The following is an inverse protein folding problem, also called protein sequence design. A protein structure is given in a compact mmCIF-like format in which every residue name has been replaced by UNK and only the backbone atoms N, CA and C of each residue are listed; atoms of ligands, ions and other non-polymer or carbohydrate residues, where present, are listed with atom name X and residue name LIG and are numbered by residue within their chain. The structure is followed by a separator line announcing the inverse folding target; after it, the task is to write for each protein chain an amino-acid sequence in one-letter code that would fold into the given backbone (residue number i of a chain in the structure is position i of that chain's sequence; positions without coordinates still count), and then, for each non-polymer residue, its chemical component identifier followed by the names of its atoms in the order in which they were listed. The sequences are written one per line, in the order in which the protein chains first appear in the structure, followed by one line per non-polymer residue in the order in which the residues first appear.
data_IF_591180993483
#
_entry.id   IF_591180993483
#
_cell.length_a   1.000
_cell.length_b   1.000
_cell.length_c   1.000
_cell.angle_alpha   90.00
_cell.angle_beta   90.00
_cell.angle_gamma   90.00
#
_symmetry.space_group_name_H-M   'P 1'
#
loop_
_entity.id
_entity.type
_entity.pdbx_description
1 polymer ?
#
# COMPACT_ATOMS: atom_id res chain seq x y z
N UNK A 1 53.29 17.64 -67.19
CA UNK A 1 54.09 18.53 -66.64
C UNK A 1 53.38 19.84 -66.58
N UNK A 2 53.97 20.93 -66.10
CA UNK A 2 53.73 22.49 -65.94
C UNK A 2 51.87 23.07 -65.92
N UNK A 3 51.22 23.19 -64.98
CA UNK A 3 51.40 24.28 -63.63
C UNK A 3 50.94 25.82 -64.78
N UNK A 4 50.03 26.12 -63.97
CA UNK A 4 49.98 27.64 -63.28
C UNK A 4 48.92 28.04 -63.25
N UNK A 5 48.45 28.87 -62.34
CA UNK A 5 47.34 30.07 -62.09
C UNK A 5 47.97 31.37 -62.28
N UNK A 6 47.67 32.52 -61.77
CA UNK A 6 45.81 32.66 -61.31
C UNK A 6 45.50 33.47 -63.17
N UNK A 7 44.74 34.34 -63.49
CA UNK A 7 43.33 35.17 -62.33
C UNK A 7 42.27 35.42 -62.91
N UNK A 8 41.18 36.36 -62.76
CA UNK A 8 40.81 37.59 -62.23
C UNK A 8 39.68 37.61 -61.83
N UNK A 9 38.82 38.84 -60.86
CA UNK A 9 38.10 39.44 -61.24
C UNK A 9 36.83 39.16 -60.13
N UNK A 10 36.26 39.83 -59.51
CA UNK A 10 35.04 40.18 -58.46
C UNK A 10 33.73 40.76 -58.90
N UNK A 11 32.75 40.15 -59.49
CA UNK A 11 31.45 40.68 -59.23
C UNK A 11 30.52 40.29 -58.03
N UNK A 12 30.39 41.18 -57.42
CA UNK A 12 29.29 40.81 -56.33
C UNK A 12 27.92 40.49 -56.71
N UNK A 13 27.43 39.55 -55.91
CA UNK A 13 25.59 39.39 -55.84
C UNK A 13 25.33 38.71 -54.58
N UNK A 14 24.71 39.70 -53.98
CA UNK A 14 24.36 39.24 -52.29
C UNK A 14 23.64 37.92 -52.49
N UNK A 15 23.62 37.17 -51.59
CA UNK A 15 23.21 36.00 -51.01
C UNK A 15 22.43 36.44 -49.53
N UNK A 16 21.44 36.77 -49.34
CA UNK A 16 20.35 37.40 -47.23
C UNK A 16 20.61 35.68 -47.02
N UNK A 17 21.64 35.58 -46.95
CA UNK A 17 21.71 34.08 -45.65
C UNK A 17 20.46 34.07 -44.72
N UNK A 18 19.29 33.73 -44.61
CA UNK A 18 18.71 34.05 -43.90
C UNK A 18 19.07 32.34 -42.72
N UNK A 19 20.07 32.80 -41.61
CA UNK A 19 20.37 32.26 -40.96
C UNK A 19 19.07 32.21 -40.22
N UNK A 20 18.23 31.55 -40.28
CA UNK A 20 17.13 30.76 -39.07
C UNK A 20 17.93 30.26 -37.93
N UNK A 21 18.37 30.76 -37.13
CA UNK A 21 18.64 30.92 -35.72
C UNK A 21 17.97 29.88 -34.86
N UNK A 22 17.89 29.01 -35.25
CA UNK A 22 16.93 27.33 -33.91
C UNK A 22 17.51 28.05 -32.65
N UNK A 23 16.76 28.99 -31.80
CA UNK A 23 17.08 28.96 -30.65
C UNK A 23 16.77 27.40 -29.97
N UNK A 24 17.31 26.53 -29.83
CA UNK A 24 17.01 25.79 -28.75
C UNK A 24 16.50 25.99 -27.64
N UNK A 25 14.99 25.93 -27.59
CA UNK A 25 13.95 26.36 -26.31
C UNK A 25 14.20 25.28 -25.37
N UNK A 26 15.01 25.23 -24.44
CA UNK A 26 15.14 23.88 -23.79
C UNK A 26 13.68 23.30 -23.49
N UNK A 27 13.79 22.12 -23.89
CA UNK A 27 12.32 21.52 -23.86
C UNK A 27 12.41 21.21 -22.18
N UNK A 28 11.31 21.69 -21.85
CA UNK A 28 11.00 21.48 -20.14
C UNK A 28 10.50 19.59 -19.84
N UNK A 29 11.62 18.83 -19.76
CA UNK A 29 11.46 17.71 -19.54
C UNK A 29 10.80 17.90 -17.75
N UNK A 30 9.99 17.34 -17.22
CA UNK A 30 8.81 16.24 -17.87
C UNK A 30 7.86 16.12 -17.27
N UNK A 31 6.87 15.36 -17.64
CA UNK A 31 5.60 14.61 -17.00
C UNK A 31 6.13 13.60 -16.37
N UNK A 32 6.41 13.35 -15.19
CA UNK A 32 6.70 11.97 -14.60
C UNK A 32 6.18 10.98 -14.58
N UNK A 33 6.65 9.86 -14.86
CA UNK A 33 5.76 8.76 -14.64
C UNK A 33 4.86 8.56 -13.24
N UNK A 34 5.32 9.06 -12.14
CA UNK A 34 5.67 9.57 -10.64
C UNK A 34 3.84 10.85 -10.45
N UNK A 35 4.15 11.72 -11.98
CA UNK A 35 3.21 12.73 -11.28
C UNK A 35 1.94 12.37 -11.53
N UNK A 36 1.69 11.28 -12.08
CA UNK A 36 0.15 10.86 -12.66
C UNK A 36 -1.22 10.48 -11.79
N UNK A 37 -1.95 11.40 -11.87
CA UNK A 37 -3.05 10.99 -11.04
C UNK A 37 -3.59 9.91 -11.41
N UNK A 38 -3.27 9.17 -10.25
CA UNK A 38 -4.20 7.75 -10.61
C UNK A 38 -4.99 7.23 -9.27
N UNK A 39 -6.03 6.86 -9.11
CA UNK A 39 -6.62 6.69 -7.94
C UNK A 39 -6.09 5.57 -7.70
N UNK A 40 -6.43 5.31 -5.94
CA UNK A 40 -6.18 4.45 -5.17
C UNK A 40 -7.00 2.73 -5.50
N UNK A 41 -8.55 2.99 -6.16
CA UNK A 41 -9.39 2.36 -6.20
C UNK A 41 -10.62 3.12 -6.96
N UNK A 42 -11.88 2.10 -7.24
CA UNK A 42 -12.57 2.47 -7.99
C UNK A 42 -14.03 2.88 -7.05
N UNK A 43 -13.81 3.03 -5.99
CA UNK A 43 -14.90 3.64 -5.22
C UNK A 43 -14.23 4.96 -4.14
N UNK A 44 -12.96 5.05 -3.84
CA UNK A 44 -12.74 6.51 -2.75
C UNK A 44 -12.90 7.45 -4.23
N UNK A 45 -13.34 8.28 -4.65
CA UNK A 45 -13.36 9.79 -5.05
C UNK A 45 -11.82 10.38 -4.68
N UNK A 46 -11.41 11.46 -5.25
CA UNK A 46 -10.36 12.30 -4.57
C UNK A 46 -9.09 11.73 -4.21
N UNK A 47 -8.92 10.22 -3.85
CA UNK A 47 -7.49 9.56 -3.10
C UNK A 47 -7.05 9.14 -4.54
N UNK A 48 -5.46 9.37 -4.71
CA UNK A 48 -4.73 8.96 -5.32
C UNK A 48 -3.01 8.44 -4.86
N UNK A 49 -2.83 7.23 -5.43
CA UNK A 49 -1.56 6.94 -5.42
C UNK A 49 -0.51 8.38 -5.36
N UNK A 50 0.36 7.89 -3.96
CA UNK A 50 1.60 9.32 -4.44
C UNK A 50 3.00 8.50 -4.30
N UNK A 51 3.18 7.59 -5.72
CA UNK A 51 4.48 7.46 -5.92
C UNK A 51 5.39 8.33 -6.03
N UNK A 52 5.32 9.47 -5.94
CA UNK A 52 6.14 10.80 -6.37
C UNK A 52 6.69 10.89 -4.60
N UNK A 53 5.66 11.31 -3.74
CA UNK A 53 6.07 11.68 -1.97
C UNK A 53 7.00 9.92 -2.01
N UNK A 54 6.43 9.12 -2.14
CA UNK A 54 7.28 7.57 -1.70
C UNK A 54 8.41 7.72 -2.38
N UNK A 55 8.65 8.22 -3.15
CA UNK A 55 9.89 8.53 -3.89
C UNK A 55 10.81 8.84 -3.21
N UNK A 56 10.72 10.11 -2.95
CA UNK A 56 11.31 11.33 -2.18
C UNK A 56 11.54 11.00 -1.31
N UNK A 57 10.66 10.69 -0.51
CA UNK A 57 11.28 10.16 1.21
C UNK A 57 11.94 9.15 0.93
N UNK A 58 11.98 7.95 0.11
CA UNK A 58 13.03 7.14 0.17
C UNK A 58 14.41 7.61 -0.10
N UNK A 59 13.84 8.39 -0.87
CA UNK A 59 15.18 9.57 -1.60
C UNK A 59 16.31 10.14 -0.57
N UNK A 60 15.41 10.59 0.45
CA UNK A 60 16.28 11.27 1.93
C UNK A 60 16.43 10.22 2.47
N UNK A 61 15.38 8.92 2.93
CA UNK A 61 16.14 8.32 3.87
C UNK A 61 17.53 6.98 3.00
N UNK A 62 17.63 7.00 2.14
CA UNK A 62 18.83 6.57 1.73
C UNK A 62 19.84 7.10 2.01
N UNK A 63 20.07 8.34 1.77
CA UNK A 63 21.08 9.57 1.81
C UNK A 63 21.51 9.48 3.36
N UNK A 64 20.52 8.93 4.57
CA UNK A 64 20.93 9.30 5.77
C UNK A 64 21.37 7.83 5.90
N UNK A 65 21.18 6.47 5.46
CA UNK A 65 21.23 5.70 6.21
C UNK A 65 22.51 4.88 5.31
N UNK A 66 23.34 5.09 3.91
CA UNK A 66 24.19 5.01 2.80
C UNK A 66 23.88 3.56 3.23
N UNK A 67 23.03 2.76 2.70
CA UNK A 67 22.50 1.05 2.82
C UNK A 67 21.68 0.45 1.46
N UNK A 68 22.13 -0.41 0.98
CA UNK A 68 20.46 -1.15 0.55
C UNK A 68 19.12 -1.69 1.46
N UNK A 69 18.28 -0.91 0.80
CA UNK A 69 16.77 -1.08 1.72
C UNK A 69 16.60 -2.79 1.55
N UNK A 70 15.65 -3.25 2.21
CA UNK A 70 15.08 -4.08 1.50
C UNK A 70 13.20 -3.58 1.12
N UNK A 71 12.01 -4.41 0.42
CA UNK A 71 10.97 -4.28 0.23
C UNK A 71 10.00 -3.70 1.57
N UNK A 72 9.97 -4.17 2.24
CA UNK A 72 8.99 -3.78 3.55
C UNK A 72 10.15 -2.55 3.94
N UNK A 73 11.06 -2.12 3.79
CA UNK A 73 12.15 -0.76 4.66
C UNK A 73 11.69 0.00 3.56
N UNK A 74 11.83 -0.14 2.00
CA UNK A 74 10.96 1.39 1.32
C UNK A 74 9.82 1.42 1.90
N UNK A 75 8.58 0.12 1.91
CA UNK A 75 7.22 1.02 2.28
C UNK A 75 7.19 1.61 3.29
N UNK A 76 7.95 1.32 4.83
CA UNK A 76 7.63 1.98 5.73
C UNK A 76 7.98 3.24 5.60
N UNK A 77 9.73 3.67 5.30
CA UNK A 77 10.53 4.82 5.04
C UNK A 77 9.60 5.63 4.34
N UNK A 78 9.00 5.32 3.36
CA UNK A 78 8.26 6.32 1.96
C UNK A 78 7.29 6.59 3.00
N UNK A 79 6.73 6.37 4.06
CA UNK A 79 5.62 6.64 4.57
C UNK A 79 5.85 7.43 6.19
N UNK A 80 6.74 7.70 6.26
CA UNK A 80 7.34 8.42 7.53
C UNK A 80 6.67 9.84 7.46
N UNK A 81 6.14 10.33 8.54
CA UNK A 81 5.82 11.55 8.75
C UNK A 81 6.81 12.66 8.78
N UNK A 82 7.69 12.18 9.10
CA UNK A 82 9.38 12.86 9.16
C UNK A 82 10.37 12.12 8.74
N UNK A 83 10.64 12.03 7.23
CA UNK A 83 11.81 11.20 6.54
C UNK A 83 12.97 12.04 7.48
N UNK A 84 13.02 12.94 7.46
CA UNK A 84 14.60 13.95 7.97
C UNK A 84 15.22 13.48 9.25
N UNK A 85 13.99 13.54 10.52
CA UNK A 85 14.45 13.69 11.86
C UNK A 85 14.06 11.85 12.41
N UNK A 86 13.34 11.25 12.12
CA UNK A 86 12.78 10.21 12.26
C UNK A 86 14.38 9.07 12.35
N UNK A 87 14.17 8.65 13.54
CA UNK A 87 14.84 7.33 14.03
C UNK A 87 14.61 6.23 13.28
N UNK A 88 15.89 5.16 13.31
CA UNK A 88 15.88 4.01 12.32
C UNK A 88 16.12 2.84 12.45
N UNK A 89 16.78 2.52 13.84
CA UNK A 89 17.21 1.42 14.70
C UNK A 89 16.12 0.39 14.25
N UNK A 90 16.26 -0.50 13.61
CA UNK A 90 15.28 -2.25 13.24
C UNK A 90 15.27 -2.70 14.49
N UNK A 91 13.83 -2.55 15.43
CA UNK A 91 13.64 -3.39 16.54
C UNK A 91 14.01 -2.63 17.51
N UNK A 92 14.88 -1.37 17.73
CA UNK A 92 14.59 -0.35 18.71
C UNK A 92 13.51 0.72 18.84
N UNK A 93 13.56 1.67 17.50
CA UNK A 93 12.79 3.01 17.52
C UNK A 93 11.30 2.96 17.37
N UNK A 94 10.80 3.78 17.48
CA UNK A 94 9.32 3.29 16.65
C UNK A 94 9.26 4.25 15.65
N UNK A 95 8.43 4.16 14.71
CA UNK A 95 8.56 4.75 13.27
C UNK A 95 7.28 5.67 13.40
N UNK A 96 6.93 6.83 13.25
CA UNK A 96 6.33 7.26 12.93
C UNK A 96 5.48 7.45 11.67
N UNK A 97 4.27 6.82 11.34
CA UNK A 97 3.73 6.34 9.80
C UNK A 97 2.89 7.20 9.69
N UNK A 98 2.47 7.02 8.32
CA UNK A 98 1.34 7.75 7.48
C UNK A 98 0.95 6.66 6.67
N UNK A 99 -0.28 6.02 6.98
CA UNK A 99 -0.92 4.80 6.67
C UNK A 99 -1.92 5.10 5.17
N UNK A 100 -2.35 5.18 4.16
CA UNK A 100 -2.70 5.27 3.38
C UNK A 100 -4.29 5.20 3.66
N UNK A 101 -4.47 4.18 4.10
CA UNK A 101 -5.60 3.33 3.96
C UNK A 101 -5.85 2.74 5.65
N UNK A 102 -7.60 2.80 5.92
CA UNK A 102 -7.64 1.70 7.45
C UNK A 102 -8.48 1.01 6.65
N UNK A 103 -8.99 -0.26 7.44
CA UNK A 103 -9.55 -1.48 6.57
C UNK A 103 -10.07 -2.19 8.57
N UNK A 104 -11.76 -1.79 8.79
CA UNK A 104 -12.04 -2.80 9.88
C UNK A 104 -12.92 -3.66 9.60
N UNK A 105 -13.30 -4.94 10.24
CA UNK A 105 -14.18 -5.83 9.96
C UNK A 105 -15.32 -5.58 11.80
N UNK A 106 -16.84 -6.46 11.32
CA UNK A 106 -17.77 -5.62 12.04
C UNK A 106 -17.29 -6.17 13.07
N UNK A 107 -17.03 -7.13 14.00
CA UNK A 107 -16.65 -7.52 15.53
C UNK A 107 -15.67 -6.91 15.69
N UNK A 108 -14.39 -5.73 15.39
CA UNK A 108 -13.59 -5.44 15.96
C UNK A 108 -13.68 -3.51 15.52
N UNK A 109 -14.70 -3.39 14.45
CA UNK A 109 -15.24 -1.97 13.96
C UNK A 109 -16.30 -1.25 14.91
N UNK A 110 -16.77 -1.84 15.82
CA UNK A 110 -18.03 -1.64 16.94
C UNK A 110 -16.90 -0.59 17.94
N UNK A 111 -16.16 -1.21 18.40
CA UNK A 111 -15.43 -0.63 19.41
C UNK A 111 -14.23 0.63 18.91
N UNK A 112 -14.02 0.35 17.64
CA UNK A 112 -12.97 1.35 17.37
C UNK A 112 -13.92 2.28 16.79
N UNK A 113 -14.98 2.32 15.64
CA UNK A 113 -16.07 3.61 15.58
C UNK A 113 -16.45 4.07 16.99
N UNK A 114 -16.93 3.56 18.38
CA UNK A 114 -17.05 4.01 19.70
C UNK A 114 -15.84 4.54 19.97
N UNK A 115 -15.10 4.64 19.98
CA UNK A 115 -13.47 5.59 20.00
C UNK A 115 -13.60 6.77 19.18
N UNK A 116 -13.59 6.42 17.85
CA UNK A 116 -13.72 7.31 17.23
C UNK A 116 -14.97 8.16 17.31
N UNK A 117 -15.97 8.07 17.88
CA UNK A 117 -16.96 8.99 18.04
C UNK A 117 -16.63 9.85 19.08
N UNK A 118 -15.73 9.02 20.19
CA UNK A 118 -15.71 9.90 21.34
C UNK A 118 -14.69 10.66 21.58
N UNK A 119 -13.64 11.19 20.45
CA UNK A 119 -13.02 11.68 19.56
C UNK A 119 -13.30 13.16 18.89
N UNK A 120 -14.94 13.22 19.10
CA UNK A 120 -15.42 14.25 18.20
C UNK A 120 -15.17 13.94 17.06
N UNK A 121 -14.22 14.12 16.18
CA UNK A 121 -14.12 13.94 14.98
C UNK A 121 -15.12 14.17 14.36
N UNK A 122 -15.32 14.84 12.57
CA UNK A 122 -16.63 14.71 11.95
C UNK A 122 -16.27 14.19 10.83
N UNK A 123 -15.57 13.43 10.58
CA UNK A 123 -15.34 12.58 9.27
C UNK A 123 -13.68 11.84 9.54
N UNK A 124 -13.59 10.50 9.36
CA UNK A 124 -12.14 10.69 8.70
C UNK A 124 -11.66 11.03 8.33
N UNK A 125 -9.83 11.20 8.66
CA UNK A 125 -9.26 11.92 7.72
C UNK A 125 -8.31 11.12 6.48
N UNK A 126 -8.51 9.52 6.70
CA UNK A 126 -8.13 8.58 5.67
C UNK A 126 -8.60 7.41 5.10
N UNK A 127 -9.43 7.37 4.02
CA UNK A 127 -10.03 6.35 3.47
C UNK A 127 -10.18 5.20 4.01
N UNK A 128 -11.81 5.12 4.85
CA UNK A 128 -11.35 3.62 5.99
C UNK A 128 -12.77 2.51 5.64
N UNK A 129 -12.62 1.97 5.09
CA UNK A 129 -13.87 0.62 5.32
C UNK A 129 -14.07 -0.16 6.39
N UNK A 130 -15.18 -0.22 6.27
CA UNK A 130 -16.32 -1.69 7.30
C UNK A 130 -16.80 -2.80 6.36
N UNK A 131 -16.12 -3.94 7.01
CA UNK A 131 -16.93 -5.16 6.09
C UNK A 131 -17.41 -5.92 7.20
N UNK A 132 -18.53 -6.31 7.42
CA UNK A 132 -19.53 -7.46 7.65
C UNK A 132 -19.13 -9.13 7.31
N UNK A 133 -18.43 -9.83 7.65
CA UNK A 133 -17.98 -10.73 7.65
C UNK A 133 -17.93 -12.16 9.07
N UNK A 134 -17.67 -11.17 10.38
CA UNK A 134 -17.61 -11.99 11.55
C UNK A 134 -18.91 -12.36 11.95
N UNK A 135 -19.59 -11.79 12.08
CA UNK A 135 -20.77 -11.88 12.61
C UNK A 135 -22.24 -13.46 11.77
N UNK A 136 -21.71 -13.43 11.26
CA UNK A 136 -22.45 -14.84 10.29
C UNK A 136 -21.87 -16.21 10.39
N UNK A 137 -22.54 -16.83 11.52
CA UNK A 137 -22.52 -18.41 11.82
C UNK A 137 -22.88 -18.91 10.46
N UNK A 138 -22.39 -20.40 10.40
CA UNK A 138 -22.37 -21.11 9.17
C UNK A 138 -23.18 -22.16 10.21
N UNK A 139 -24.81 -22.58 9.66
CA UNK A 139 -25.42 -23.80 10.52
C UNK A 139 -26.33 -24.54 9.27
N UNK A 140 -27.09 -24.05 8.01
CA UNK A 140 -27.73 -24.23 7.52
C UNK A 140 -27.41 -23.77 5.53
N UNK A 141 -26.36 -23.16 5.49
CA UNK A 141 -25.85 -22.79 4.17
C UNK A 141 -26.38 -21.69 3.45
N UNK A 142 -25.30 -20.94 3.05
CA UNK A 142 -25.23 -19.42 2.74
C UNK A 142 -26.40 -18.22 2.79
N UNK A 143 -26.88 -19.29 1.87
CA UNK A 143 -28.46 -17.98 2.01
C UNK A 143 -29.27 -18.11 2.92
N UNK A 144 -29.29 -18.96 3.81
CA UNK A 144 -30.25 -19.14 4.83
C UNK A 144 -29.66 -18.98 6.57
N UNK A 145 -28.24 -18.72 6.25
CA UNK A 145 -27.42 -18.58 7.56
C UNK A 145 -27.41 -17.15 7.19
N UNK A 146 -27.12 -16.20 6.14
CA UNK A 146 -27.01 -14.35 5.68
C UNK A 146 -28.15 -14.39 6.54
N UNK A 147 -29.76 -15.04 5.94
CA UNK A 147 -30.89 -14.50 6.29
C UNK A 147 -31.06 -14.52 7.86
N UNK A 148 -30.53 -15.58 8.68
CA UNK A 148 -30.82 -15.61 9.71
C UNK A 148 -29.85 -14.53 10.98
N UNK A 149 -28.62 -14.22 9.97
CA UNK A 149 -27.41 -13.04 10.52
C UNK A 149 -28.11 -11.89 10.30
N UNK A 150 -28.56 -11.50 9.22
CA UNK A 150 -29.25 -10.32 9.26
C UNK A 150 -30.18 -9.74 10.35
N UNK A 151 -31.08 -10.60 10.56
CA UNK A 151 -31.95 -10.70 11.41
C UNK A 151 -31.51 -10.52 13.16
N UNK A 152 -30.08 -11.45 13.30
CA UNK A 152 -29.61 -11.70 14.68
C UNK A 152 -29.22 -10.52 15.08
N UNK A 153 -28.26 -9.91 14.17
CA UNK A 153 -27.24 -9.05 13.89
C UNK A 153 -27.77 -7.40 13.63
N UNK A 154 -28.84 -7.36 13.53
CA UNK A 154 -29.91 -6.46 12.81
C UNK A 154 -29.18 -4.82 13.98
N UNK A 155 -29.12 -4.69 14.88
CA UNK A 155 -29.29 -3.32 15.61
C UNK A 155 -27.11 -3.38 15.15
N UNK A 156 -26.31 -4.08 15.20
CA UNK A 156 -24.93 -3.73 15.06
C UNK A 156 -24.93 -3.48 13.33
N UNK A 157 -25.53 -4.70 12.76
CA UNK A 157 -25.54 -3.59 10.96
C UNK A 157 -26.18 -1.99 10.74
N UNK A 158 -27.31 -2.13 11.66
CA UNK A 158 -27.87 -0.97 11.35
C UNK A 158 -27.21 0.30 12.29
N UNK A 159 -26.29 -0.09 13.31
CA UNK A 159 -25.37 1.15 13.74
C UNK A 159 -24.04 1.22 12.83
N UNK A 160 -23.10 0.13 12.42
CA UNK A 160 -21.92 0.42 11.53
C UNK A 160 -22.78 0.98 10.47
N UNK A 161 -23.86 0.58 9.26
CA UNK A 161 -24.27 1.49 8.32
C UNK A 161 -24.62 3.03 8.80
N UNK A 162 -25.25 2.81 9.61
CA UNK A 162 -25.35 4.81 10.01
C UNK A 162 -24.29 5.33 10.28
N UNK A 163 -23.18 4.96 11.71
CA UNK A 163 -21.85 5.08 11.92
C UNK A 163 -21.20 5.59 10.70
N UNK A 164 -20.63 4.34 9.63
CA UNK A 164 -20.12 4.47 8.46
C UNK A 164 -20.66 5.86 7.57
N UNK A 165 -21.55 5.82 7.41
CA UNK A 165 -22.43 6.80 6.01
C UNK A 165 -22.23 8.60 7.40
N UNK A 166 -22.47 8.71 8.30
CA UNK A 166 -21.90 9.42 9.18
C UNK A 166 -20.07 10.30 8.86
N UNK A 167 -19.68 9.27 9.11
CA UNK A 167 -18.61 9.71 9.49
C UNK A 167 -17.20 9.40 8.36
N UNK A 168 -18.31 9.47 6.73
CA UNK A 168 -17.70 9.05 5.92
C UNK A 168 -16.59 7.53 5.42
N UNK A 169 -16.79 6.57 6.13
CA UNK A 169 -16.48 5.50 5.89
C UNK A 169 -17.47 4.90 4.75
N UNK A 170 -16.31 3.87 4.22
CA UNK A 170 -17.21 2.62 3.32
C UNK A 170 -17.93 1.55 4.16
N UNK A 171 -18.73 1.24 3.60
CA UNK A 171 -19.52 -0.09 4.19
C UNK A 171 -20.20 -1.02 3.52
N UNK A 172 -19.22 -2.47 3.77
CA UNK A 172 -19.51 -3.80 2.98
C UNK A 172 -20.59 -4.56 3.87
N UNK A 173 -21.47 -4.52 3.25
CA UNK A 173 -22.60 -5.07 3.68
C UNK A 173 -22.76 -6.65 3.96
N UNK A 174 -23.30 -7.00 4.78
CA UNK A 174 -23.42 -8.51 5.23
C UNK A 174 -23.40 -9.78 3.99
N UNK A 175 -22.20 -10.64 3.80
CA UNK A 175 -22.55 -11.30 2.97
C UNK A 175 -22.18 -10.64 1.55
N UNK A 176 -20.90 -9.13 1.85
CA UNK A 176 -20.49 -8.94 0.96
C UNK A 176 -19.00 -10.01 0.38
N UNK A 177 -18.55 -10.41 1.05
CA UNK A 177 -16.83 -11.48 1.20
C UNK A 177 -15.98 -11.06 2.62
N UNK A 178 -15.20 -11.83 2.56
CA UNK A 178 -14.27 -11.37 3.89
C UNK A 178 -13.59 -10.44 3.48
N UNK A 179 -13.34 -9.57 4.54
CA UNK A 179 -12.55 -8.50 4.66
C UNK A 179 -11.19 -8.66 3.76
N UNK A 180 -10.20 -9.28 3.98
CA UNK A 180 -9.17 -9.55 3.47
C UNK A 180 -9.11 -10.10 1.77
N UNK A 181 -10.09 -10.73 1.45
CA UNK A 181 -10.22 -10.50 0.08
C UNK A 181 -10.83 -8.91 -0.85
N UNK A 182 -11.86 -8.86 0.07
CA UNK A 182 -12.18 -7.58 -0.88
C UNK A 182 -11.06 -6.20 -0.85
N UNK A 183 -10.23 -6.47 0.21
CA UNK A 183 -8.98 -5.73 0.11
C UNK A 183 -8.28 -6.00 -0.92
N UNK A 184 -7.94 -7.20 -1.40
CA UNK A 184 -6.97 -7.74 -2.30
C UNK A 184 -7.65 -7.42 -3.75
N UNK A 185 -9.26 -7.88 -3.75
CA UNK A 185 -9.43 -7.44 -5.15
C UNK A 185 -9.91 -5.86 -5.41
N UNK A 186 -10.26 -4.94 -4.32
CA UNK A 186 -10.46 -3.65 -4.87
C UNK A 186 -9.60 -2.58 -3.99
N UNK A 187 -8.85 -2.76 -2.66
CA UNK A 187 -7.89 -1.39 -2.25
C UNK A 187 -6.41 -1.84 -2.12
N UNK A 188 -6.14 -3.22 -2.05
CA UNK A 188 -4.35 -3.20 -2.25
C UNK A 188 -3.75 -3.49 -3.00
N UNK A 189 -2.41 -2.04 -3.15
CA UNK A 189 -1.41 -1.67 -4.52
C UNK A 189 -0.38 -2.01 -4.31
N UNK A 190 0.63 -1.81 -4.84
CA UNK A 190 2.14 -2.69 -4.47
C UNK A 190 2.79 -1.18 -3.97
N UNK A 191 3.28 -1.36 -2.67
CA UNK A 191 4.06 -0.59 -2.25
C UNK A 191 3.22 0.79 -1.38
N UNK A 192 1.94 1.05 -1.12
CA UNK A 192 0.83 1.24 -0.40
C UNK A 192 1.01 0.59 1.26
N UNK A 193 0.51 1.44 2.06
CA UNK A 193 0.41 1.19 3.10
C UNK A 193 -0.82 0.97 3.92
N UNK A 194 -1.34 0.10 4.51
CA UNK A 194 -2.60 -0.40 5.35
C UNK A 194 -2.23 -0.54 6.38
N UNK A 195 -2.94 -0.21 7.55
CA UNK A 195 -3.45 -0.68 8.33
C UNK A 195 -4.65 -0.94 8.69
N UNK A 196 -5.20 -2.22 9.32
CA UNK A 196 -6.43 -2.90 9.74
C UNK A 196 -7.02 -3.89 11.30
N UNK A 197 -7.82 -3.37 11.65
CA UNK A 197 -8.19 -4.30 13.13
C UNK A 197 -8.73 -5.93 13.18
N UNK A 198 -7.70 -6.44 12.20
CA UNK A 198 -7.55 -7.73 12.24
C UNK A 198 -6.37 -8.09 11.84
N UNK A 199 -6.01 -9.57 12.58
CA UNK A 199 -4.34 -10.35 12.58
C UNK A 199 -4.33 -10.88 11.29
N UNK A 200 -5.26 -11.00 10.16
CA UNK A 200 -5.08 -11.47 9.37
C UNK A 200 -4.67 -10.61 8.02
N UNK A 201 -4.68 -9.18 8.24
CA UNK A 201 -4.29 -8.05 7.01
C UNK A 201 -3.19 -8.28 6.53
N UNK A 202 -1.94 -8.81 7.39
CA UNK A 202 -0.99 -9.15 6.42
C UNK A 202 -1.29 -9.63 4.71
N UNK A 203 -2.46 -10.38 4.66
CA UNK A 203 -2.87 -10.98 3.08
C UNK A 203 -2.75 -9.72 2.15
N UNK A 204 -2.85 -8.38 2.32
CA UNK A 204 -2.49 -7.38 1.18
C UNK A 204 -0.84 -7.57 0.71
N UNK A 205 -0.35 -8.16 1.61
CA UNK A 205 0.96 -8.06 1.29
C UNK A 205 1.05 -9.02 -0.55
N UNK A 206 0.41 -10.07 -0.59
CA UNK A 206 0.38 -10.45 -1.54
C UNK A 206 0.31 -9.77 -2.81
N UNK A 207 -0.31 -8.83 -3.02
CA UNK A 207 0.09 -7.53 -3.90
C UNK A 207 1.00 -6.64 -3.66
N UNK A 208 2.00 -6.51 -2.50
CA UNK A 208 2.99 -5.82 -2.46
C UNK A 208 2.86 -4.66 -1.53
N UNK A 209 1.64 -4.81 -0.67
CA UNK A 209 1.56 -3.30 0.18
C UNK A 209 2.15 -3.92 1.27
N UNK A 210 2.33 -2.81 1.84
CA UNK A 210 2.69 -3.53 3.41
C UNK A 210 1.48 -2.99 4.20
N UNK A 211 0.84 -4.15 4.46
CA UNK A 211 -0.71 -4.40 5.47
C UNK A 211 -0.29 -5.28 6.69
N UNK A 212 -0.68 -4.07 7.69
CA UNK A 212 -0.51 -4.43 9.04
C UNK A 212 -1.60 -4.52 9.81
N UNK A 213 -1.67 -5.66 10.36
CA UNK A 213 -2.98 -6.01 11.88
C UNK A 213 -2.44 -5.00 13.11
N UNK A 214 -3.42 -4.53 13.61
CA UNK A 214 -3.76 -3.37 14.43
C UNK A 214 -4.74 -3.45 15.42
N UNK A 215 -4.74 -3.01 16.59
CA UNK A 215 -5.78 -2.74 17.60
C UNK A 215 -6.64 -1.72 17.12
N UNK A 216 -8.20 -1.40 17.27
CA UNK A 216 -8.75 -0.43 17.67
C UNK A 216 -8.45 0.59 17.44
N UNK A 217 -7.58 1.31 18.30
CA UNK A 217 -7.21 2.23 18.95
C UNK A 217 -6.34 2.88 17.54
N UNK A 218 -5.21 2.07 17.20
CA UNK A 218 -3.98 2.32 16.30
C UNK A 218 -4.97 2.90 15.16
N UNK A 219 -6.14 1.95 14.80
CA UNK A 219 -6.92 2.26 13.62
C UNK A 219 -7.74 3.63 13.66
N UNK A 220 -8.17 3.99 15.26
CA UNK A 220 -8.32 5.76 15.58
C UNK A 220 -7.74 6.86 15.55
N UNK A 221 -6.88 6.43 15.60
CA UNK A 221 -5.51 7.17 15.59
C UNK A 221 -5.09 8.00 14.20
N UNK A 222 -5.42 6.89 13.25
CA UNK A 222 -5.12 7.04 11.71
C UNK A 222 -6.40 7.81 11.39
N UNK A 223 -7.74 7.55 11.77
CA UNK A 223 -8.93 7.88 11.27
C UNK A 223 -8.79 9.35 11.93
N UNK A 224 -8.49 9.81 12.87
CA UNK A 224 -8.22 11.02 13.03
C UNK A 224 -7.52 11.77 12.61
N UNK A 225 -6.09 11.15 11.60
CA UNK A 225 -5.79 12.24 11.44
C UNK A 225 -3.69 12.04 12.46
N UNK A 226 -3.80 11.53 12.68
CA UNK A 226 -2.83 11.07 13.99
C UNK A 226 -1.25 10.71 13.10
N UNK A 227 -0.13 10.49 13.49
CA UNK A 227 0.39 9.95 12.85
C UNK A 227 0.45 8.34 13.61
N UNK A 228 0.21 7.19 12.94
CA UNK A 228 0.91 5.92 13.66
C UNK A 228 1.88 5.25 14.52
N UNK A 229 2.08 5.08 15.43
CA UNK A 229 3.72 4.52 15.50
C UNK A 229 3.73 3.06 15.70
N UNK A 230 4.92 2.66 14.80
CA UNK A 230 5.29 1.20 14.69
C UNK A 230 6.29 1.12 14.89
N UNK A 231 7.27 0.18 15.95
CA UNK A 231 8.14 -0.36 16.27
C UNK A 231 8.99 -0.97 15.16
N UNK A 232 9.75 -0.26 15.00
CA UNK A 232 10.81 -0.48 13.54
C UNK A 232 11.06 -2.42 13.40
N UNK A 233 10.54 -2.73 12.29
CA UNK A 233 10.84 -4.10 12.42
C UNK A 233 12.22 -4.85 12.41
N UNK A 234 12.56 -5.75 12.58
CA UNK A 234 13.79 -6.73 12.22
C UNK A 234 13.18 -7.41 10.35
N UNK A 235 14.24 -8.48 9.52
CA UNK A 235 13.32 -8.42 8.56
C UNK A 235 13.76 -10.35 8.59
N UNK A 236 12.98 -10.84 8.66
CA UNK A 236 13.41 -12.57 8.22
C UNK A 236 13.44 -12.19 6.12
N UNK A 237 14.44 -12.99 5.52
CA UNK A 237 14.62 -13.48 4.47
C UNK A 237 13.92 -14.46 3.79
N UNK A 238 13.30 -15.00 3.31
CA UNK A 238 12.55 -16.15 2.89
C UNK A 238 13.23 -16.40 1.39
N UNK A 239 14.02 -17.24 0.88
CA UNK A 239 14.44 -17.57 -0.54
C UNK A 239 13.84 -18.43 -1.08
N UNK A 240 12.96 -18.09 -2.10
CA UNK A 240 12.38 -19.13 -2.30
C UNK A 240 13.16 -20.05 -3.58
N UNK A 241 13.22 -21.54 -4.20
CA UNK A 241 14.06 -22.02 -4.95
C UNK A 241 13.15 -23.40 -5.87
N UNK A 242 13.53 -23.28 -6.83
CA UNK A 242 12.63 -24.44 -7.69
C UNK A 242 11.15 -24.00 -7.68
N UNK A 243 10.52 -25.17 -8.17
CA UNK A 243 8.98 -24.68 -8.48
C UNK A 243 8.11 -25.98 -7.17
N UNK A 244 7.05 -24.76 -7.69
CA UNK A 244 6.12 -26.37 -7.03
C UNK A 244 5.38 -27.14 -7.91
N UNK A 245 4.93 -28.71 -7.82
CA UNK A 245 5.02 -29.62 -8.50
C UNK A 245 3.84 -30.58 -7.39
N UNK A 246 3.45 -31.30 -8.26
CA UNK A 246 2.35 -32.19 -7.78
C UNK A 246 1.12 -31.90 -7.37
N UNK A 247 0.88 -32.11 -5.94
CA UNK A 247 -0.29 -32.07 -5.12
C UNK A 247 0.49 -30.66 -4.09
N UNK A 248 1.50 -29.85 -4.15
CA UNK A 248 2.36 -29.10 -3.64
C UNK A 248 1.97 -27.63 -4.25
N UNK A 249 1.36 -26.92 -2.94
CA UNK A 249 0.50 -25.77 -2.90
C UNK A 249 1.49 -24.46 -2.55
N UNK A 250 0.97 -23.23 -2.52
CA UNK A 250 1.80 -21.90 -2.04
C UNK A 250 1.33 -22.14 -0.11
N UNK A 251 0.22 -22.47 0.09
CA UNK A 251 -0.40 -23.30 1.84
C UNK A 251 0.57 -23.82 2.40
N UNK A 252 1.08 -24.88 1.59
CA UNK A 252 2.37 -25.64 2.04
C UNK A 252 3.66 -24.84 2.35
N UNK A 253 4.59 -24.07 1.93
CA UNK A 253 5.15 -23.03 1.66
C UNK A 253 5.00 -22.01 3.21
N UNK A 254 3.95 -21.54 3.10
CA UNK A 254 3.75 -21.06 4.54
C UNK A 254 3.32 -22.11 6.24
N UNK A 255 2.80 -23.03 5.51
CA UNK A 255 3.06 -24.31 6.68
C UNK A 255 4.09 -24.47 7.22
N UNK A 256 5.01 -25.09 5.81
CA UNK A 256 6.38 -25.39 6.69
C UNK A 256 7.01 -24.04 7.24
N UNK A 257 7.46 -23.10 6.80
CA UNK A 257 7.74 -21.95 7.24
C UNK A 257 7.52 -21.71 8.70
N UNK A 258 6.00 -22.08 9.38
CA UNK A 258 5.44 -21.57 10.28
C UNK A 258 5.83 -22.90 11.43
N UNK A 259 5.96 -23.89 10.56
CA UNK A 259 6.82 -25.07 11.39
C UNK A 259 8.67 -25.08 11.79
N UNK A 260 8.82 -24.27 10.36
CA UNK A 260 10.77 -24.25 10.69
C UNK A 260 10.52 -22.72 12.48
N UNK A 261 10.08 -21.61 11.67
CA UNK A 261 10.00 -20.50 12.70
C UNK A 261 9.30 -20.63 13.85
N UNK A 262 8.02 -21.68 14.15
CA UNK A 262 7.16 -21.85 15.71
C UNK A 262 6.42 -20.89 15.52
N UNK A 263 5.43 -20.01 16.49
CA UNK A 263 4.66 -19.49 16.57
C UNK A 263 5.31 -18.35 17.61
N UNK A 264 6.72 -18.54 17.60
CA UNK A 264 7.17 -17.04 17.81
C UNK A 264 8.82 -16.84 17.51
N UNK A 265 8.75 -17.48 16.17
CA UNK A 265 10.15 -17.05 15.37
C UNK A 265 10.02 -15.66 14.49
N UNK A 266 8.67 -15.16 14.45
CA UNK A 266 8.34 -13.90 13.29
C UNK A 266 7.83 -13.32 14.24
N UNK A 267 8.07 -13.19 15.75
CA UNK A 267 7.61 -12.02 16.28
C UNK A 267 8.99 -10.40 16.29
N UNK A 268 8.07 -9.51 15.93
CA UNK A 268 9.05 -8.44 15.73
C UNK A 268 9.75 -8.03 14.36
N UNK A 269 9.31 -9.07 13.47
CA UNK A 269 9.40 -9.15 12.09
C UNK A 269 8.69 -8.70 10.91
N UNK A 270 9.37 -8.32 9.86
CA UNK A 270 8.72 -8.58 8.79
C UNK A 270 9.06 -9.87 7.73
N UNK A 271 8.45 -10.75 7.25
CA UNK A 271 8.73 -11.86 6.46
C UNK A 271 8.71 -11.02 5.21
N UNK A 272 10.05 -11.25 4.40
CA UNK A 272 10.26 -10.97 3.42
C UNK A 272 10.34 -12.27 2.38
N UNK A 273 9.83 -12.27 1.27
CA UNK A 273 9.96 -13.88 0.29
C UNK A 273 10.36 -13.07 -0.83
N UNK A 274 11.64 -13.60 -1.10
CA UNK A 274 12.29 -13.53 -2.79
C UNK A 274 13.11 -14.39 -2.66
N UNK A 275 13.90 -14.60 -4.05
CA UNK A 275 14.00 -15.48 -5.07
C UNK A 275 13.46 -15.69 -6.75
N UNK A 276 14.16 -15.93 -7.75
CA UNK A 276 14.24 -15.94 -9.09
C UNK A 276 12.53 -16.60 -9.33
N UNK A 277 12.27 -17.53 -8.78
CA UNK A 277 10.84 -18.35 -8.76
C UNK A 277 9.67 -17.76 -7.37
N UNK A 278 9.42 -16.08 -7.37
CA UNK A 278 8.58 -16.04 -6.50
C UNK A 278 7.27 -16.33 -8.51
N UNK A 279 7.60 -15.92 -9.32
CA UNK A 279 6.65 -15.56 -10.50
C UNK A 279 5.78 -17.26 -11.05
N UNK A 280 6.12 -18.29 -10.24
CA UNK A 280 5.95 -19.46 -10.01
C UNK A 280 4.51 -19.65 -8.79
N UNK A 281 4.10 -18.45 -8.18
CA UNK A 281 3.21 -18.61 -7.38
C UNK A 281 2.16 -17.26 -7.79
N UNK A 282 0.84 -18.19 -7.51
CA UNK A 282 -0.25 -16.73 -8.10
C UNK A 282 -0.29 -15.74 -7.03
N UNK A 283 -1.14 -14.56 -7.62
CA UNK A 283 -1.50 -13.63 -6.35
C UNK A 283 -2.70 -13.73 -5.53
N UNK A 284 -3.58 -14.75 -5.75
CA UNK A 284 -4.34 -15.57 -5.19
C UNK A 284 -4.24 -16.83 -4.72
N UNK A 285 -3.40 -17.03 -3.83
CA UNK A 285 -3.56 -18.39 -3.17
C UNK A 285 -2.84 -18.38 -1.97
N UNK A 286 -3.83 -18.15 -0.79
CA UNK A 286 -3.98 -18.13 0.43
C UNK A 286 -4.32 -19.70 0.73
#
# INVERSE_FOLDING_TARGET
MLATRPVLGNIARSRVAATLGARRTMATVSDSPLDKKVKQNNWEEGNFINYKTFSENIAVVRSRLNRPLTYGEKILYSHLDDPHGQDLERGVSYLKLRPDRVACQDATAQMAILQFMSAGMPSVANPTTVHCDHLIEAQLGGPKDLARANDINKEVYDFLASACAKYNIGFWKPGSGIIHQIILENYAFPGGLLIGTDSHTPNGAGLGMAAIGVGGADAVDVMAGLPWELKAPKYMGVKLTGKLSGWASPKDIITKLAGITTVKGGTGKIVEYYGENLFFISLDSG
#
